data_IF_652072551351
#
_entry.id   IF_652072551351
#
_cell.length_a   1.000
_cell.length_b   1.000
_cell.length_c   1.000
_cell.angle_alpha   90.00
_cell.angle_beta   90.00
_cell.angle_gamma   90.00
#
_symmetry.space_group_name_H-M   'P 1'
#
loop_
_entity.id
_entity.type
_entity.pdbx_description
1 polymer ?
#
# COMPACT_ATOMS: atom_id res chain seq x y z
N UNK A 1 9.18 26.37 -15.85
CA UNK A 1 7.92 25.72 -15.19
C UNK A 1 7.94 25.20 -14.28
N UNK A 2 7.27 26.27 -13.06
CA UNK A 2 6.78 25.48 -11.54
C UNK A 2 5.78 24.80 -11.68
N UNK A 3 5.76 23.31 -11.62
CA UNK A 3 4.55 22.28 -11.70
C UNK A 3 4.22 22.75 -10.02
N UNK A 4 3.07 23.52 -10.10
CA UNK A 4 2.65 23.18 -9.36
C UNK A 4 2.40 21.84 -8.12
N UNK A 5 2.56 21.50 -7.48
CA UNK A 5 2.97 20.57 -6.15
C UNK A 5 1.51 20.82 -5.90
N UNK A 6 0.41 19.59 -6.33
CA UNK A 6 -0.74 19.50 -6.00
C UNK A 6 -0.49 18.10 -5.03
N UNK A 7 -1.03 19.09 -3.42
CA UNK A 7 -0.95 18.11 -2.62
C UNK A 7 -2.10 16.98 -2.91
N UNK A 8 -2.40 15.71 -3.17
CA UNK A 8 -3.77 15.01 -3.11
C UNK A 8 -4.46 15.00 -1.45
N UNK A 9 -5.37 15.52 -1.53
CA UNK A 9 -6.35 15.18 -0.50
C UNK A 9 -6.46 13.34 -0.04
N UNK A 10 -5.86 12.61 0.80
CA UNK A 10 -6.36 11.25 1.19
C UNK A 10 -7.33 11.17 2.68
N UNK A 11 -8.28 10.07 2.20
CA UNK A 11 -9.49 10.10 2.69
C UNK A 11 -9.55 8.58 2.76
N UNK A 12 -10.33 8.05 3.92
CA UNK A 12 -10.58 6.84 3.90
C UNK A 12 -11.97 6.41 2.77
N UNK A 13 -12.07 5.48 2.14
CA UNK A 13 -12.58 5.10 1.25
C UNK A 13 -13.96 4.31 2.19
N UNK A 14 -15.32 4.01 1.55
CA UNK A 14 -16.52 4.21 1.64
C UNK A 14 -17.09 2.65 0.75
N UNK A 15 -18.51 2.78 1.11
CA UNK A 15 -18.73 1.74 0.24
C UNK A 15 -19.15 2.31 -1.37
N UNK A 16 -19.53 3.70 -1.14
CA UNK A 16 -19.87 4.59 -2.13
C UNK A 16 -18.91 5.44 -2.87
N UNK A 17 -17.49 4.58 -2.62
CA UNK A 17 -16.18 4.27 -3.99
C UNK A 17 -16.22 3.35 -4.71
N UNK A 18 -16.80 2.39 -4.78
CA UNK A 18 -16.98 1.03 -5.15
C UNK A 18 -16.94 1.33 -7.16
N UNK A 19 -17.60 2.16 -7.41
CA UNK A 19 -17.59 2.08 -8.67
C UNK A 19 -16.22 2.76 -9.20
N UNK A 20 -16.23 3.74 -8.65
CA UNK A 20 -14.71 4.66 -9.47
C UNK A 20 -13.70 3.68 -8.25
N UNK A 21 -13.46 2.71 -8.00
CA UNK A 21 -12.32 2.28 -7.34
C UNK A 21 -12.60 0.71 -8.65
N UNK A 22 -13.17 0.23 -9.44
CA UNK A 22 -13.40 -0.48 -10.75
C UNK A 22 -12.95 0.35 -11.25
N UNK A 23 -12.97 1.65 -12.07
CA UNK A 23 -12.90 2.16 -12.84
C UNK A 23 -11.26 2.52 -13.08
N UNK A 24 -10.98 3.00 -12.12
CA UNK A 24 -9.13 2.97 -11.65
C UNK A 24 -8.61 1.78 -12.05
N UNK A 25 -9.26 0.59 -11.11
CA UNK A 25 -8.46 -0.73 -11.29
C UNK A 25 -8.17 -1.13 -12.48
N UNK A 26 -9.58 -0.93 -13.54
CA UNK A 26 -9.29 -1.05 -15.30
C UNK A 26 -8.68 -0.47 -15.92
N UNK A 27 -8.54 1.12 -15.43
CA UNK A 27 -7.63 1.82 -16.13
C UNK A 27 -6.38 1.86 -16.27
N UNK A 28 -5.69 1.00 -15.28
CA UNK A 28 -4.02 0.78 -15.14
C UNK A 28 -3.45 -0.21 -16.27
N UNK A 29 -4.56 -1.18 -16.69
CA UNK A 29 -4.49 -1.93 -17.45
C UNK A 29 -3.46 -3.06 -17.30
N UNK A 30 -2.71 -3.02 -16.04
CA UNK A 30 -1.23 -4.11 -15.51
C UNK A 30 -2.02 -5.74 -15.32
N UNK A 31 -3.52 -5.24 -14.65
CA UNK A 31 -4.26 -6.37 -14.00
C UNK A 31 -4.80 -6.87 -14.77
N UNK A 32 -5.14 -8.17 -15.03
CA UNK A 32 -5.87 -9.15 -16.33
C UNK A 32 -7.54 -9.19 -15.52
N UNK A 33 -8.24 -9.20 -16.56
CA UNK A 33 -9.92 -8.93 -16.16
C UNK A 33 -10.09 -9.78 -15.10
N UNK A 34 -9.70 -11.05 -14.71
CA UNK A 34 -9.73 -12.12 -14.03
C UNK A 34 -9.07 -11.41 -12.34
N UNK A 35 -8.42 -10.40 -12.53
CA UNK A 35 -7.70 -9.75 -11.22
C UNK A 35 -9.04 -8.97 -10.71
N UNK A 36 -9.21 -7.95 -11.43
CA UNK A 36 -10.15 -6.58 -11.40
C UNK A 36 -11.69 -7.21 -10.04
N UNK A 37 -12.35 -8.05 -10.38
CA UNK A 37 -13.26 -8.77 -9.23
C UNK A 37 -12.66 -8.92 -8.08
N UNK A 38 -11.49 -9.59 -8.07
CA UNK A 38 -11.02 -9.95 -6.70
C UNK A 38 -10.64 -8.69 -5.72
N UNK A 39 -9.94 -7.83 -6.37
CA UNK A 39 -9.65 -6.42 -5.91
C UNK A 39 -10.46 -5.25 -5.35
N UNK A 40 -12.02 -5.98 -6.22
CA UNK A 40 -13.27 -5.28 -5.73
C UNK A 40 -13.52 -6.31 -4.08
N UNK A 41 -13.66 -7.74 -4.46
CA UNK A 41 -13.98 -8.04 -3.09
C UNK A 41 -13.10 -8.09 -2.07
N UNK A 42 -11.69 -7.72 -1.72
CA UNK A 42 -10.92 -7.15 -1.08
C UNK A 42 -11.17 -5.71 -0.76
N UNK A 43 -12.32 -5.25 -1.57
CA UNK A 43 -12.32 -3.40 -1.55
C UNK A 43 -13.91 -3.70 -0.31
N UNK A 44 -14.54 -4.45 -1.48
CA UNK A 44 -15.95 -4.64 -0.57
C UNK A 44 -15.75 -5.05 1.08
N UNK A 45 -14.89 -5.61 1.09
CA UNK A 45 -14.63 -6.57 2.54
C UNK A 45 -13.99 -5.28 3.63
N UNK A 46 -13.16 -4.86 3.07
CA UNK A 46 -12.35 -3.68 4.08
C UNK A 46 -13.55 -2.75 4.26
N UNK A 47 -14.20 -2.51 3.44
CA UNK A 47 -15.44 -1.00 3.79
C UNK A 47 -16.55 -1.87 4.21
N UNK A 48 -16.54 -3.12 4.49
CA UNK A 48 -18.23 -3.53 5.00
C UNK A 48 -18.19 -3.38 6.30
N UNK A 49 -17.39 -3.04 7.31
CA UNK A 49 -17.53 -2.74 8.82
C UNK A 49 -17.71 -3.97 9.33
N UNK A 50 -17.13 -5.41 8.55
CA UNK A 50 -16.83 -6.65 9.74
C UNK A 50 -15.92 -6.23 10.80
N UNK A 51 -16.55 -6.92 12.22
CA UNK A 51 -15.38 -6.90 12.98
C UNK A 51 -14.15 -7.98 13.15
N UNK A 52 -14.10 -8.47 12.06
CA UNK A 52 -12.85 -9.78 11.55
C UNK A 52 -12.09 -8.73 10.70
N UNK A 53 -12.48 -8.14 9.76
CA UNK A 53 -11.65 -7.01 8.88
C UNK A 53 -10.59 -7.10 9.17
N UNK A 54 -9.34 -7.42 8.33
CA UNK A 54 -8.09 -7.46 8.24
C UNK A 54 -7.50 -6.61 7.03
N UNK A 55 -8.22 -6.44 6.47
CA UNK A 55 -7.98 -5.36 5.28
C UNK A 55 -8.51 -3.76 5.23
N UNK A 56 -7.46 -2.71 5.41
CA UNK A 56 -7.36 -1.42 5.25
C UNK A 56 -7.45 -1.08 3.86
N UNK A 57 -7.97 0.35 3.27
CA UNK A 57 -8.05 1.01 2.39
C UNK A 57 -7.93 2.28 2.34
N UNK A 58 -7.31 3.04 1.84
CA UNK A 58 -7.21 4.78 2.05
C UNK A 58 -7.27 5.14 0.12
N UNK A 59 -8.36 6.35 -0.18
CA UNK A 59 -8.32 7.02 -1.47
C UNK A 59 -7.22 8.24 -1.21
N UNK A 60 -7.07 8.47 -2.94
CA UNK A 60 -6.30 10.10 -2.64
C UNK A 60 -7.36 10.71 -3.77
N UNK A 61 -7.62 11.82 -3.69
CA UNK A 61 -8.49 12.43 -4.49
C UNK A 61 -7.37 13.79 -5.01
N UNK A 62 -8.20 13.91 -6.26
CA UNK A 62 -7.53 15.45 -6.74
C UNK A 62 -8.61 15.99 -7.11
N UNK A 63 -8.97 17.68 -7.59
CA UNK A 63 -9.95 18.56 -7.73
C UNK A 63 -11.25 17.90 -7.29
N UNK A 64 -11.36 17.22 -6.05
CA UNK A 64 -12.36 16.54 -5.44
C UNK A 64 -13.21 15.28 -5.93
N UNK A 65 -12.11 14.50 -7.11
CA UNK A 65 -12.81 13.22 -7.38
C UNK A 65 -10.93 11.92 -6.93
N UNK A 66 -11.95 11.00 -7.07
CA UNK A 66 -11.09 10.01 -6.45
C UNK A 66 -10.16 9.51 -8.15
N UNK A 67 -8.52 9.57 -7.45
CA UNK A 67 -7.83 9.17 -8.51
C UNK A 67 -7.17 7.63 -7.99
N UNK A 68 -7.01 7.50 -6.98
CA UNK A 68 -6.11 6.50 -6.85
C UNK A 68 -6.81 5.83 -5.48
N UNK A 69 -5.88 4.65 -5.40
CA UNK A 69 -6.55 3.68 -4.12
C UNK A 69 -5.13 2.95 -3.51
N UNK A 70 -5.08 2.34 -2.24
CA UNK A 70 -4.17 1.54 -2.02
C UNK A 70 -4.90 0.42 -0.91
N UNK A 71 -4.60 -0.68 -0.81
CA UNK A 71 -4.95 -1.72 0.42
C UNK A 71 -3.97 -2.26 0.44
N UNK A 72 -4.08 -3.03 1.78
CA UNK A 72 -3.04 -3.55 2.70
C UNK A 72 -3.58 -3.79 4.31
N UNK A 73 -2.95 -5.41 4.12
CA UNK A 73 -3.36 -6.06 5.96
C UNK A 73 -2.56 -6.58 6.37
N UNK A 74 -2.25 -6.83 7.82
CA UNK A 74 -1.38 -7.82 8.40
C UNK A 74 -1.72 -9.17 7.51
N UNK A 75 -0.06 -9.86 7.38
CA UNK A 75 0.13 -11.18 7.11
C UNK A 75 -0.18 -11.80 8.43
N UNK A 76 -1.35 -12.97 7.66
CA UNK A 76 -1.30 -13.88 8.50
C UNK A 76 -0.34 -14.79 8.88
N UNK A 77 -0.14 -15.25 10.01
CA UNK A 77 0.47 -16.71 10.81
C UNK A 77 1.78 -15.55 11.54
N UNK A 78 2.14 -14.02 11.09
CA UNK A 78 3.04 -13.33 11.35
C UNK A 78 3.23 -12.34 12.46
N UNK A 79 4.46 -11.86 12.65
CA UNK A 79 4.52 -10.58 13.83
C UNK A 79 4.69 -9.49 13.15
N UNK A 80 3.63 -8.84 13.50
CA UNK A 80 4.26 -7.33 12.13
C UNK A 80 4.92 -7.40 11.14
N UNK A 81 4.35 -8.35 9.92
CA UNK A 81 4.48 -8.11 9.15
C UNK A 81 3.13 -8.07 8.09
N UNK A 82 3.10 -7.19 7.42
CA UNK A 82 2.01 -6.28 6.43
C UNK A 82 2.54 -6.59 4.86
N UNK A 83 1.37 -6.91 3.98
CA UNK A 83 1.30 -6.98 2.26
C UNK A 83 0.47 -5.65 2.33
N UNK A 84 1.18 -5.13 1.11
CA UNK A 84 0.79 -4.42 0.39
C UNK A 84 -0.29 -5.41 -0.51
N UNK A 85 -1.56 -5.20 -0.85
CA UNK A 85 -2.37 -6.11 -1.79
C UNK A 85 -2.65 -5.67 -2.96
N UNK A 86 -3.31 -4.20 -3.02
CA UNK A 86 -3.48 -3.54 -4.48
C UNK A 86 -2.49 -1.73 -4.31
N UNK A 87 -2.29 -1.42 -5.70
CA UNK A 87 -2.50 -0.16 -5.21
C UNK A 87 -2.62 -0.07 -7.10
N UNK A 88 -3.32 1.43 -7.02
CA UNK A 88 -4.05 1.87 -8.22
C UNK A 88 -4.21 3.24 -8.59
N UNK A 89 -3.42 3.90 -9.54
CA UNK A 89 -3.78 5.17 -9.56
C UNK A 89 -4.14 5.46 -11.12
N UNK A 90 -5.08 6.84 -11.39
CA UNK A 90 -5.71 7.01 -12.79
C UNK A 90 -4.41 7.24 -13.60
N UNK A 91 -4.01 6.65 -14.97
CA UNK A 91 -3.36 6.73 -15.91
C UNK A 91 -3.27 8.61 -15.81
N UNK A 92 -3.82 9.40 -15.87
CA UNK A 92 -4.47 10.36 -16.29
C UNK A 92 -3.69 11.15 -14.91
N UNK A 93 -3.39 10.78 -13.52
CA UNK A 93 -2.51 11.18 -12.29
C UNK A 93 -1.50 10.49 -11.78
N UNK A 94 -0.88 9.69 -12.79
CA UNK A 94 0.16 8.79 -12.81
C UNK A 94 1.46 10.37 -13.13
N UNK A 95 2.22 10.32 -12.31
CA UNK A 95 3.41 10.96 -12.16
C UNK A 95 3.42 12.32 -11.44
N UNK A 96 1.95 12.61 -10.87
CA UNK A 96 1.75 13.73 -10.29
C UNK A 96 2.30 13.50 -8.31
N UNK A 97 2.76 12.43 -7.84
CA UNK A 97 3.44 12.03 -6.77
C UNK A 97 1.75 10.88 -6.13
N UNK A 98 0.42 10.47 -6.18
CA UNK A 98 -0.30 10.36 -6.03
C UNK A 98 0.04 9.01 -5.51
N UNK A 99 0.31 7.87 -6.04
CA UNK A 99 1.09 6.90 -5.57
C UNK A 99 2.16 7.00 -4.54
N UNK A 100 2.98 8.21 -4.85
CA UNK A 100 3.70 8.39 -3.30
C UNK A 100 3.03 8.57 -1.88
N UNK A 101 2.17 9.48 -2.11
CA UNK A 101 1.67 9.73 -1.13
C UNK A 101 0.76 9.11 -0.24
N UNK A 102 0.29 8.06 -1.59
CA UNK A 102 -0.75 6.92 -0.60
C UNK A 102 0.19 5.58 -0.16
N UNK A 103 1.52 5.67 -0.40
CA UNK A 103 2.61 4.76 0.36
C UNK A 103 3.08 5.06 1.25
N UNK A 104 2.92 6.51 1.27
CA UNK A 104 3.76 6.99 2.56
C UNK A 104 2.87 6.91 3.72
N UNK A 105 1.48 7.82 3.26
CA UNK A 105 0.48 7.23 4.54
C UNK A 105 -0.01 5.92 4.82
N UNK A 106 0.04 4.79 3.94
CA UNK A 106 0.14 3.54 4.73
C UNK A 106 1.52 3.34 5.87
N UNK A 107 2.47 3.31 5.14
CA UNK A 107 3.93 3.20 6.06
C UNK A 107 3.28 4.03 7.63
N UNK A 108 3.42 5.34 7.67
CA UNK A 108 2.58 6.49 8.43
C UNK A 108 2.02 5.64 9.41
N UNK A 109 0.86 4.80 8.58
CA UNK A 109 -0.09 4.39 9.76
C UNK A 109 0.45 2.99 10.07
N UNK A 110 1.25 2.26 9.93
CA UNK A 110 1.95 1.31 10.18
C UNK A 110 3.00 1.02 11.43
N UNK A 111 3.49 2.49 11.25
CA UNK A 111 4.44 2.85 12.26
C UNK A 111 4.59 2.87 13.41
N UNK A 112 5.43 2.01 14.44
CA UNK A 112 5.21 1.79 15.22
C UNK A 112 4.94 0.39 15.80
N UNK A 113 4.14 -0.62 14.77
CA UNK A 113 3.52 -1.84 15.54
C UNK A 113 3.83 -2.48 13.96
N UNK A 114 3.64 -2.09 12.93
CA UNK A 114 4.41 -3.12 11.37
C UNK A 114 6.17 -2.83 11.42
N UNK A 115 6.75 -4.29 11.49
CA UNK A 115 8.46 -4.37 11.28
C UNK A 115 8.65 -4.22 9.86
N UNK A 116 7.53 -5.14 9.00
CA UNK A 116 8.00 -5.26 7.96
C UNK A 116 6.98 -5.45 7.04
N UNK A 117 6.98 -4.69 5.84
CA UNK A 117 6.19 -4.80 4.92
C UNK A 117 6.45 -5.38 3.46
N UNK A 118 5.73 -6.41 2.95
CA UNK A 118 6.04 -7.11 1.64
C UNK A 118 5.17 -6.59 0.85
N UNK A 119 5.75 -6.70 -0.50
CA UNK A 119 4.83 -6.43 -1.78
C UNK A 119 5.38 -7.21 -2.73
N UNK A 120 4.46 -8.13 -3.82
CA UNK A 120 4.79 -8.56 -4.79
C UNK A 120 4.07 -8.46 -6.06
N UNK A 121 4.84 -8.46 -6.89
CA UNK A 121 4.47 -7.81 -8.53
C UNK A 121 5.11 -8.90 -9.35
N UNK A 122 4.62 -8.92 -10.59
CA UNK A 122 4.68 -9.45 -11.56
C UNK A 122 6.35 -9.17 -12.53
N UNK A 123 6.72 -10.02 -12.82
CA UNK A 123 8.27 -10.19 -13.17
C UNK A 123 7.75 -9.23 -14.84
N UNK A 124 6.90 -9.34 -15.23
CA UNK A 124 6.54 -8.87 -16.35
C UNK A 124 7.51 -7.67 -17.54
N UNK A 125 7.66 -7.65 -18.44
CA UNK A 125 8.38 -5.99 -18.67
C UNK A 125 7.37 -5.07 -18.51
N UNK A 126 6.19 -4.68 -18.64
CA UNK A 126 5.23 -3.84 -18.39
C UNK A 126 5.27 -3.58 -16.98
N UNK A 127 5.80 -3.98 -15.99
CA UNK A 127 5.76 -3.99 -14.11
C UNK A 127 7.11 -3.33 -14.11
N UNK A 128 7.79 -2.73 -14.85
CA UNK A 128 9.12 -2.67 -14.65
C UNK A 128 9.17 -1.31 -14.18
N UNK A 129 8.09 -0.48 -14.48
CA UNK A 129 7.82 0.74 -13.95
C UNK A 129 7.37 1.20 -12.39
N UNK A 130 6.43 -0.16 -12.32
CA UNK A 130 6.17 -0.40 -10.86
C UNK A 130 7.21 -0.93 -10.13
N UNK A 131 7.81 -1.68 -10.76
CA UNK A 131 9.06 -2.45 -9.63
C UNK A 131 10.16 -1.20 -9.40
N UNK A 132 10.43 -0.32 -10.25
CA UNK A 132 11.20 0.76 -9.99
C UNK A 132 10.82 1.81 -9.36
N UNK A 133 9.40 1.66 -8.86
CA UNK A 133 8.47 2.50 -7.85
C UNK A 133 9.09 2.41 -6.78
N UNK A 134 8.75 0.70 -6.88
CA UNK A 134 8.92 0.54 -5.24
C UNK A 134 10.38 0.48 -4.62
N UNK A 135 11.55 -0.14 -5.46
CA UNK A 135 12.60 0.22 -5.23
C UNK A 135 13.24 1.90 -4.78
N UNK A 136 12.67 2.96 -5.74
CA UNK A 136 13.08 4.29 -5.37
C UNK A 136 12.68 4.82 -4.12
N UNK A 137 11.45 4.15 -3.73
CA UNK A 137 11.11 4.57 -2.12
C UNK A 137 11.85 3.31 -1.14
N UNK A 138 12.99 2.58 -1.15
CA UNK A 138 13.48 1.95 -0.20
C UNK A 138 13.06 0.27 -0.03
N UNK A 139 11.57 -0.11 -1.31
CA UNK A 139 11.99 -1.38 -0.99
C UNK A 139 13.06 -2.30 -1.59
N UNK A 140 13.33 -3.20 -1.08
CA UNK A 140 14.51 -3.84 -1.40
C UNK A 140 14.02 -5.22 -2.14
N UNK A 141 14.32 -5.74 -3.52
CA UNK A 141 13.85 -7.01 -4.05
C UNK A 141 14.67 -7.91 -3.36
N UNK A 142 13.80 -8.96 -2.45
CA UNK A 142 14.78 -10.19 -1.80
C UNK A 142 14.37 -11.55 -2.44
N UNK A 143 13.40 -11.76 -2.77
CA UNK A 143 12.95 -13.25 -4.07
C UNK A 143 12.38 -12.80 -5.30
N UNK A 144 12.67 -14.15 -6.07
CA UNK A 144 11.67 -14.51 -7.52
C UNK A 144 11.20 -15.79 -7.27
N UNK A 145 10.02 -15.61 -8.02
CA UNK A 145 9.14 -17.22 -7.79
C UNK A 145 9.50 -17.55 -9.31
N UNK A 146 10.14 -18.06 -9.84
CA UNK A 146 9.63 -18.18 -11.56
C UNK A 146 8.17 -18.85 -12.11
N UNK A 147 8.02 -18.30 -13.01
CA UNK A 147 6.92 -19.09 -13.39
C UNK A 147 5.60 -18.88 -12.60
N UNK A 148 5.35 -18.09 -11.81
CA UNK A 148 4.10 -17.90 -10.68
C UNK A 148 2.88 -17.86 -11.02
N UNK A 149 2.65 -16.83 -11.84
CA UNK A 149 1.60 -15.98 -12.12
C UNK A 149 1.10 -16.72 -13.44
N UNK A 150 2.11 -17.19 -14.25
CA UNK A 150 1.65 -17.91 -15.78
C UNK A 150 2.81 -18.57 -16.34
N UNK A 151 3.13 -19.23 -17.21
CA UNK A 151 4.67 -19.50 -17.90
C UNK A 151 4.79 -18.12 -18.28
N UNK A 152 6.55 -17.86 -18.07
CA UNK A 152 7.23 -16.94 -18.35
C UNK A 152 7.02 -15.11 -17.24
N UNK A 153 6.07 -15.51 -16.22
CA UNK A 153 5.47 -14.33 -15.28
C UNK A 153 5.70 -14.86 -14.17
N UNK A 154 6.92 -14.67 -13.63
CA UNK A 154 7.57 -14.48 -12.34
C UNK A 154 6.71 -13.64 -11.65
N UNK A 155 7.30 -14.25 -10.32
CA UNK A 155 6.89 -13.32 -9.26
C UNK A 155 7.49 -12.65 -8.26
N UNK A 156 7.96 -11.11 -8.46
CA UNK A 156 9.22 -10.49 -7.52
C UNK A 156 8.52 -9.75 -6.36
N UNK A 157 9.06 -10.44 -5.06
CA UNK A 157 8.89 -9.72 -3.77
C UNK A 157 9.72 -8.96 -3.67
N UNK A 158 9.08 -7.71 -3.09
CA UNK A 158 9.66 -6.59 -2.11
C UNK A 158 9.24 -6.59 -1.01
N UNK A 159 10.40 -6.11 0.03
CA UNK A 159 10.67 -5.91 1.13
C UNK A 159 10.57 -4.34 2.00
N UNK A 160 10.14 -3.58 2.43
CA UNK A 160 10.74 -2.95 3.37
C UNK A 160 10.71 -2.94 5.23
N UNK A 161 11.70 -2.98 5.90
CA UNK A 161 11.70 -2.74 6.88
C UNK A 161 11.39 -1.62 7.69
N UNK A 162 10.12 -1.51 8.42
CA UNK A 162 10.06 -0.30 9.30
C UNK A 162 10.79 -0.39 11.03
N UNK A 163 11.09 0.88 10.98
CA UNK A 163 12.14 0.93 12.54
C UNK A 163 10.85 1.21 13.68
N UNK A 164 10.90 0.11 14.18
CA UNK A 164 9.97 0.21 15.72
C UNK A 164 10.96 1.29 16.65
N UNK A 165 10.36 2.06 16.52
CA UNK A 165 11.13 3.26 17.30
C UNK A 165 10.30 2.74 18.92
N UNK A 166 11.11 2.19 19.45
CA UNK A 166 10.68 2.10 20.77
C UNK A 166 10.45 3.53 21.60
N UNK A 167 9.24 4.21 21.98
CA UNK A 167 9.32 5.23 22.62
C UNK A 167 10.28 4.65 24.37
N UNK A 168 11.12 5.07 24.11
CA UNK A 168 11.73 4.69 25.89
C UNK A 168 11.13 5.90 26.70
N UNK A 169 9.88 4.77 27.34
CA UNK A 169 9.46 6.25 28.36
C UNK A 169 10.54 6.19 29.44
N UNK A 170 10.77 7.28 29.54
CA UNK A 170 11.99 7.57 30.72
C UNK A 170 11.62 7.39 31.86
N UNK A 171 12.02 6.56 32.25
CA UNK A 171 11.59 6.03 33.45
C UNK A 171 12.53 6.82 34.67
N UNK A 172 12.15 7.65 35.36
CA UNK A 172 12.27 8.53 36.42
C UNK A 172 12.46 7.61 37.52
N UNK A 173 13.65 7.54 37.93
CA UNK A 173 14.29 6.40 38.92
C UNK A 173 13.87 7.07 40.16
N UNK A 174 13.39 6.30 41.83
CA UNK A 174 13.21 6.94 42.41
C UNK A 174 14.16 7.44 43.01
N UNK A 175 14.27 9.19 43.25
CA UNK A 175 14.92 9.53 44.48
C UNK A 175 15.32 8.73 45.48
N UNK A 176 16.37 8.10 45.85
CA UNK A 176 16.40 7.64 47.23
C UNK A 176 16.88 9.15 48.01
N UNK A 177 15.51 9.06 49.21
CA UNK A 177 15.97 9.72 50.67
C UNK A 177 16.80 9.20 51.55
N UNK A 178 18.28 10.16 51.53
CA UNK A 178 18.74 10.03 53.00
C UNK A 178 18.17 10.11 54.11
N UNK A 179 18.25 9.18 54.97
CA UNK A 179 17.91 9.83 56.36
C UNK A 179 18.95 9.16 57.50
#
# INVERSE_FOLDING_TARGET
MSGTIVSPHLRDLTPADRDRIEAITRSVRLFREDEVPIALEVFDEAVGGRPANTYNVLGAELDGGLVGWICWGPTPCTLGTYDLYWMAVDPEAQGTGIGTALLLEMERRLAGHARLIVIETAGRTDYAGTRGFYQARGYAPVAVVPDFYAQGDDQVVFVKRLSLERSEGTVAGPMGAAG
#
